data_IF_431524173336
#
_entry.id   IF_431524173336
#
_cell.length_a   1.000
_cell.length_b   1.000
_cell.length_c   1.000
_cell.angle_alpha   90.00
_cell.angle_beta   90.00
_cell.angle_gamma   90.00
#
_symmetry.space_group_name_H-M   'P 1'
#
loop_
_entity.id
_entity.type
_entity.pdbx_description
1 polymer ?
#
# COMPACT_ATOMS: atom_id res chain seq x y z
N UNK A 1 3.62 -16.75 -13.49
CA UNK A 1 4.42 -17.37 -14.78
C UNK A 1 5.49 -16.35 -15.20
N UNK A 2 5.11 -15.71 -15.03
CA UNK A 2 6.23 -14.24 -16.04
C UNK A 2 6.67 -14.29 -15.01
N UNK A 3 6.80 -13.91 -13.60
CA UNK A 3 8.32 -13.76 -12.58
C UNK A 3 9.20 -14.93 -12.50
N UNK A 4 8.53 -16.09 -12.77
CA UNK A 4 9.69 -17.85 -12.93
C UNK A 4 9.95 -17.73 -14.06
N UNK A 5 9.36 -17.32 -15.32
CA UNK A 5 10.54 -16.58 -16.20
C UNK A 5 11.77 -15.67 -16.54
N UNK A 6 11.12 -14.35 -15.77
CA UNK A 6 12.52 -13.85 -15.62
C UNK A 6 13.54 -14.32 -14.62
N UNK A 7 13.08 -14.99 -13.17
CA UNK A 7 13.44 -15.67 -12.70
C UNK A 7 15.09 -16.48 -13.07
N UNK A 8 14.21 -17.05 -14.35
CA UNK A 8 15.29 -18.29 -15.30
C UNK A 8 16.34 -17.73 -16.23
N UNK A 9 16.15 -16.19 -15.74
CA UNK A 9 16.90 -15.48 -16.43
C UNK A 9 16.38 -15.26 -18.36
N UNK A 10 14.83 -15.58 -19.00
CA UNK A 10 14.56 -16.17 -19.84
C UNK A 10 13.43 -14.46 -20.46
N UNK A 11 14.05 -14.05 -20.53
CA UNK A 11 13.33 -12.53 -20.47
C UNK A 11 12.22 -12.82 -21.95
N UNK A 12 13.03 -13.19 -22.95
CA UNK A 12 12.03 -13.52 -24.46
C UNK A 12 10.60 -14.47 -23.63
N UNK A 13 10.80 -15.45 -23.11
CA UNK A 13 9.78 -16.16 -22.81
C UNK A 13 9.18 -15.60 -21.84
N UNK A 14 9.34 -14.84 -21.27
CA UNK A 14 8.35 -13.54 -20.03
C UNK A 14 7.78 -12.84 -20.85
N UNK A 15 8.64 -11.83 -21.97
CA UNK A 15 7.27 -11.45 -22.89
C UNK A 15 6.46 -12.11 -23.95
N UNK A 16 7.10 -12.97 -24.18
CA UNK A 16 6.40 -14.02 -25.10
C UNK A 16 4.80 -14.48 -23.91
N UNK A 17 5.31 -14.85 -22.81
CA UNK A 17 3.63 -15.04 -21.86
C UNK A 17 2.99 -13.87 -21.44
N UNK A 18 3.89 -12.49 -21.48
CA UNK A 18 3.06 -11.02 -21.30
C UNK A 18 2.15 -10.98 -22.23
N UNK A 19 2.19 -11.18 -23.60
CA UNK A 19 1.50 -10.79 -24.90
C UNK A 19 0.10 -11.43 -24.50
N UNK A 20 0.59 -12.97 -24.23
CA UNK A 20 -0.65 -14.37 -24.54
C UNK A 20 -1.32 -13.83 -23.64
N UNK A 21 -0.86 -13.86 -22.58
CA UNK A 21 -1.29 -13.68 -21.25
C UNK A 21 -2.49 -12.15 -21.41
N UNK A 22 -2.36 -11.32 -22.43
CA UNK A 22 -3.07 -10.05 -22.03
C UNK A 22 -4.33 -10.63 -22.73
N UNK A 23 -3.80 -11.59 -24.01
CA UNK A 23 -5.33 -11.61 -25.07
C UNK A 23 -6.16 -12.51 -24.03
N UNK A 24 -6.11 -13.75 -23.45
CA UNK A 24 -6.69 -14.11 -23.11
C UNK A 24 -7.63 -13.83 -21.07
N UNK A 25 -6.60 -13.25 -20.68
CA UNK A 25 -7.01 -12.28 -19.54
C UNK A 25 -7.73 -10.88 -19.62
N UNK A 26 -7.57 -10.33 -20.50
CA UNK A 26 -8.74 -9.49 -21.89
C UNK A 26 -9.94 -10.21 -21.91
N UNK A 27 -9.98 -10.99 -22.68
CA UNK A 27 -11.01 -11.86 -22.92
C UNK A 27 -11.72 -12.38 -21.44
N UNK A 28 -11.32 -13.11 -20.77
CA UNK A 28 -11.88 -13.33 -19.46
C UNK A 28 -12.30 -12.05 -18.79
N UNK A 29 -11.75 -11.03 -18.57
CA UNK A 29 -12.82 -9.54 -17.89
C UNK A 29 -13.76 -9.46 -18.48
N UNK A 30 -13.46 -8.90 -20.18
CA UNK A 30 -14.67 -8.15 -20.82
C UNK A 30 -15.49 -9.24 -21.28
N UNK A 31 -15.39 -10.47 -21.08
CA UNK A 31 -16.66 -11.78 -21.20
C UNK A 31 -17.39 -11.72 -19.70
N UNK A 32 -16.27 -11.29 -18.12
CA UNK A 32 -17.31 -11.15 -17.55
C UNK A 32 -18.51 -9.79 -17.14
N UNK A 33 -17.47 -9.03 -17.70
CA UNK A 33 -18.25 -7.81 -17.91
C UNK A 33 -19.77 -7.89 -18.46
N UNK A 34 -19.46 -8.90 -19.45
CA UNK A 34 -20.84 -8.73 -20.22
C UNK A 34 -21.59 -9.36 -19.41
N UNK A 35 -21.09 -10.38 -19.11
CA UNK A 35 -22.23 -11.36 -17.92
C UNK A 35 -22.78 -10.74 -17.38
N UNK A 36 -22.05 -9.93 -16.07
CA UNK A 36 -22.50 -8.96 -15.06
C UNK A 36 -23.53 -8.16 -15.46
N UNK A 37 -23.41 -6.93 -16.37
CA UNK A 37 -24.35 -6.32 -17.13
C UNK A 37 -25.28 -7.01 -17.73
N UNK A 38 -25.40 -8.00 -18.24
CA UNK A 38 -26.79 -8.86 -18.66
C UNK A 38 -27.49 -9.34 -17.74
N UNK A 39 -26.90 -9.66 -16.34
CA UNK A 39 -27.91 -10.09 -15.00
C UNK A 39 -28.04 -8.64 -14.01
N UNK A 40 -28.70 -7.79 -14.99
CA UNK A 40 -28.66 -6.05 -13.91
C UNK A 40 -27.76 -6.64 -12.75
N UNK A 41 -26.59 -5.79 -13.30
CA UNK A 41 -25.51 -5.47 -12.57
C UNK A 41 -25.07 -6.21 -11.48
N UNK A 42 -25.43 -7.89 -11.22
CA UNK A 42 -25.21 -8.39 -10.34
C UNK A 42 -23.74 -8.97 -10.78
N UNK A 43 -22.72 -9.10 -9.45
CA UNK A 43 -21.30 -9.44 -9.05
C UNK A 43 -20.87 -10.79 -8.80
N UNK A 44 -22.05 -11.39 -7.74
CA UNK A 44 -21.93 -12.66 -7.00
C UNK A 44 -22.30 -13.37 -8.19
N UNK A 45 -21.29 -14.54 -8.27
CA UNK A 45 -21.43 -15.48 -9.46
C UNK A 45 -22.54 -16.62 -8.92
N UNK A 46 -22.90 -16.94 -7.42
CA UNK A 46 -23.03 -17.26 -6.93
C UNK A 46 -25.09 -17.45 -7.10
N UNK A 47 -25.45 -16.47 -7.51
CA UNK A 47 -26.62 -16.30 -8.12
C UNK A 47 -26.98 -16.22 -9.55
N UNK A 48 -25.81 -16.66 -10.23
CA UNK A 48 -26.11 -16.90 -11.39
C UNK A 48 -26.60 -18.37 -11.71
N UNK A 49 -26.33 -19.14 -12.87
CA UNK A 49 -26.69 -20.69 -13.22
C UNK A 49 -27.15 -20.66 -14.46
N UNK A 50 -27.77 -21.43 -15.35
CA UNK A 50 -28.12 -21.87 -16.22
C UNK A 50 -28.17 -20.50 -17.58
N UNK A 51 -27.02 -19.97 -17.81
CA UNK A 51 -26.64 -18.61 -18.66
C UNK A 51 -26.53 -19.17 -20.09
N UNK A 52 -25.94 -20.36 -20.00
CA UNK A 52 -25.49 -20.34 -21.72
C UNK A 52 -26.79 -20.87 -22.57
N UNK A 53 -27.67 -20.89 -21.84
CA UNK A 53 -28.96 -20.58 -23.43
C UNK A 53 -29.23 -19.18 -23.83
N UNK A 54 -29.32 -18.18 -22.56
CA UNK A 54 -29.23 -16.94 -23.27
C UNK A 54 -28.31 -15.83 -23.34
N UNK A 55 -27.11 -16.72 -23.12
CA UNK A 55 -25.30 -15.78 -23.25
C UNK A 55 -24.69 -16.70 -24.31
N UNK A 56 -25.03 -17.48 -25.33
CA UNK A 56 -24.39 -18.32 -26.08
C UNK A 56 -22.82 -17.63 -26.37
N UNK A 57 -22.96 -16.85 -27.64
CA UNK A 57 -21.73 -16.06 -27.28
C UNK A 57 -20.89 -15.44 -26.31
N UNK A 58 -21.55 -15.00 -25.01
CA UNK A 58 -20.40 -15.10 -24.84
C UNK A 58 -19.55 -16.05 -23.06
N UNK A 59 -20.66 -17.21 -23.75
CA UNK A 59 -20.16 -18.52 -23.05
C UNK A 59 -19.02 -19.15 -23.97
N UNK A 60 -19.40 -18.99 -25.18
CA UNK A 60 -18.11 -19.80 -25.96
C UNK A 60 -16.59 -18.74 -26.07
N UNK A 61 -16.79 -17.45 -25.93
CA UNK A 61 -15.97 -16.95 -25.83
C UNK A 61 -15.35 -17.41 -24.03
N UNK A 62 -15.75 -17.70 -23.45
CA UNK A 62 -15.58 -17.23 -21.80
C UNK A 62 -14.95 -18.99 -21.89
N UNK A 63 -15.19 -19.42 -22.56
CA UNK A 63 -14.85 -21.21 -22.47
C UNK A 63 -13.42 -20.92 -23.01
N UNK A 64 -13.32 -20.24 -24.48
CA UNK A 64 -11.95 -20.14 -25.10
C UNK A 64 -11.14 -19.30 -24.31
N UNK A 65 -11.78 -18.48 -23.53
CA UNK A 65 -10.55 -17.94 -22.95
C UNK A 65 -10.17 -19.31 -21.53
N UNK A 66 -11.11 -19.31 -20.66
CA UNK A 66 -10.50 -20.43 -19.49
C UNK A 66 -9.67 -21.19 -20.11
N UNK A 67 -9.88 -22.33 -21.26
CA UNK A 67 -8.72 -22.83 -21.83
C UNK A 67 -7.88 -22.77 -22.26
N UNK A 68 -7.69 -21.40 -22.09
CA UNK A 68 -6.64 -20.89 -23.09
C UNK A 68 -5.06 -20.62 -21.67
N UNK A 69 -6.45 -20.28 -20.54
CA UNK A 69 -5.23 -19.71 -19.62
C UNK A 69 -5.18 -21.16 -18.70
N UNK A 70 -5.80 -22.18 -19.11
CA UNK A 70 -5.70 -23.31 -18.39
C UNK A 70 -4.27 -24.09 -18.39
N UNK A 71 -4.38 -23.66 -20.37
CA UNK A 71 -3.22 -24.26 -21.19
C UNK A 71 -3.76 -25.58 -21.59
N UNK A 72 -4.82 -25.67 -22.31
CA UNK A 72 -5.29 -26.49 -23.01
C UNK A 72 -4.89 -26.53 -24.32
N UNK A 73 -4.20 -27.80 -24.60
CA UNK A 73 -3.58 -28.16 -26.32
C UNK A 73 -3.64 -27.55 -26.82
N UNK A 74 -2.94 -27.14 -28.05
CA UNK A 74 -3.21 -25.89 -29.03
C UNK A 74 -4.18 -24.49 -29.32
N UNK A 75 -4.12 -24.10 -27.94
CA UNK A 75 -4.61 -22.86 -27.11
C UNK A 75 -3.34 -22.13 -26.82
N UNK A 76 -3.53 -20.34 -27.04
CA UNK A 76 -2.15 -19.78 -26.87
C UNK A 76 -1.38 -19.64 -26.10
N UNK A 77 -2.14 -20.06 -24.53
CA UNK A 77 -1.44 -20.47 -23.95
C UNK A 77 -0.67 -21.84 -23.45
N UNK A 78 -0.98 -22.66 -24.21
CA UNK A 78 -0.23 -23.61 -23.99
C UNK A 78 1.57 -23.46 -24.48
N UNK A 79 1.61 -22.58 -25.49
CA UNK A 79 2.60 -22.51 -25.83
C UNK A 79 3.51 -21.36 -25.41
N UNK A 80 2.55 -20.63 -24.20
CA UNK A 80 3.89 -20.12 -23.19
C UNK A 80 3.24 -20.32 -21.81
N UNK A 81 2.79 -21.12 -21.56
CA UNK A 81 2.62 -21.66 -20.07
C UNK A 81 3.48 -22.56 -19.81
N UNK A 82 3.20 -23.78 -20.70
CA UNK A 82 3.55 -25.02 -20.29
C UNK A 82 5.35 -24.86 -20.34
N UNK A 83 5.83 -23.78 -21.94
CA UNK A 83 6.99 -23.73 -22.24
C UNK A 83 7.81 -23.33 -20.72
N UNK A 84 7.08 -22.35 -20.22
CA UNK A 84 8.12 -22.17 -18.91
C UNK A 84 8.01 -23.05 -17.64
N UNK A 85 7.13 -23.99 -17.73
CA UNK A 85 7.28 -25.00 -16.63
C UNK A 85 8.36 -25.86 -17.57
N UNK A 86 8.32 -26.12 -18.76
CA UNK A 86 9.42 -27.08 -19.24
C UNK A 86 10.82 -26.07 -18.80
N UNK A 87 10.93 -25.01 -18.79
CA UNK A 87 12.07 -23.95 -19.00
C UNK A 87 12.28 -24.12 -17.33
N UNK A 88 11.55 -24.17 -16.72
CA UNK A 88 12.06 -23.97 -15.12
C UNK A 88 12.49 -25.76 -14.70
N UNK A 89 12.02 -26.91 -15.44
CA UNK A 89 12.59 -28.23 -15.41
C UNK A 89 13.92 -28.31 -16.07
N UNK A 90 14.44 -28.10 -17.21
CA UNK A 90 15.04 -27.79 -18.42
C UNK A 90 16.82 -26.88 -17.52
N UNK A 91 16.63 -26.17 -16.71
CA UNK A 91 17.66 -26.09 -15.95
C UNK A 91 18.54 -26.86 -15.06
N UNK A 92 17.66 -27.95 -14.55
CA UNK A 92 18.25 -29.15 -13.79
C UNK A 92 19.11 -28.59 -12.95
N UNK A 93 18.53 -27.41 -12.18
CA UNK A 93 19.32 -27.38 -11.06
C UNK A 93 18.11 -27.70 -9.82
N UNK A 94 18.53 -28.01 -8.77
CA UNK A 94 17.79 -28.39 -7.08
C UNK A 94 16.66 -27.10 -7.09
N UNK A 95 17.35 -25.98 -7.15
CA UNK A 95 16.06 -25.23 -7.02
C UNK A 95 15.00 -24.77 -8.22
N UNK A 96 15.61 -25.01 -9.45
CA UNK A 96 14.53 -24.55 -10.50
C UNK A 96 13.38 -26.15 -10.79
N UNK A 97 14.23 -27.28 -10.05
CA UNK A 97 13.21 -27.88 -10.34
C UNK A 97 12.21 -28.40 -8.80
N UNK A 98 12.44 -27.43 -7.78
CA UNK A 98 11.19 -27.17 -7.06
C UNK A 98 10.30 -25.65 -7.55
N UNK A 99 10.92 -25.01 -8.30
CA UNK A 99 9.87 -24.02 -8.81
C UNK A 99 9.40 -24.93 -9.67
N UNK A 100 9.78 -25.55 -10.31
CA UNK A 100 8.88 -26.58 -11.66
C UNK A 100 7.87 -27.35 -10.55
N UNK A 101 7.57 -27.74 -9.65
CA UNK A 101 6.55 -28.33 -9.33
C UNK A 101 6.06 -27.76 -8.39
N UNK A 102 6.45 -25.94 -8.04
CA UNK A 102 5.35 -25.33 -7.01
C UNK A 102 4.75 -25.02 -8.02
N UNK A 103 4.74 -24.95 -9.16
CA UNK A 103 4.12 -23.99 -10.74
C UNK A 103 3.03 -24.75 -10.79
N UNK A 104 3.44 -26.22 -10.73
CA UNK A 104 2.83 -27.04 -11.57
C UNK A 104 1.55 -27.71 -10.64
N UNK A 105 2.07 -27.24 -9.12
CA UNK A 105 0.74 -27.14 -8.26
C UNK A 105 -0.13 -26.02 -8.70
N UNK A 106 0.36 -24.76 -8.63
CA UNK A 106 -0.11 -23.49 -9.32
C UNK A 106 -0.79 -23.70 -10.04
N UNK A 107 -0.33 -24.20 -11.26
CA UNK A 107 -1.38 -24.75 -12.97
C UNK A 107 -2.48 -25.30 -12.15
N UNK A 108 -2.11 -26.50 -11.13
CA UNK A 108 -3.45 -27.21 -10.88
C UNK A 108 -4.61 -26.61 -10.73
N UNK A 109 -4.38 -25.17 -8.99
CA UNK A 109 -5.59 -24.52 -8.79
C UNK A 109 -6.05 -23.80 -9.92
N UNK A 110 -5.22 -23.46 -10.53
CA UNK A 110 -5.77 -22.74 -12.11
C UNK A 110 -7.14 -23.57 -12.57
N UNK A 111 -6.75 -24.25 -13.16
CA UNK A 111 -7.72 -25.30 -13.67
C UNK A 111 -9.15 -25.73 -12.66
N UNK A 112 -9.13 -26.03 -11.48
CA UNK A 112 -9.76 -25.99 -10.71
C UNK A 112 -11.37 -24.64 -10.36
N UNK A 113 -10.06 -23.52 -10.25
CA UNK A 113 -11.23 -21.94 -10.48
C UNK A 113 -11.53 -22.03 -11.77
N UNK A 114 -10.81 -22.24 -12.51
CA UNK A 114 -11.62 -21.98 -14.20
C UNK A 114 -12.81 -22.33 -14.18
N UNK A 115 -12.94 -23.88 -13.47
CA UNK A 115 -13.17 -24.97 -14.40
C UNK A 115 -15.05 -24.88 -13.14
N UNK A 116 -14.73 -24.06 -11.98
CA UNK A 116 -15.61 -23.74 -11.30
C UNK A 116 -16.65 -22.35 -11.58
N UNK A 117 -15.72 -21.11 -11.88
CA UNK A 117 -16.58 -19.91 -12.50
C UNK A 117 -17.53 -20.62 -13.47
N UNK A 118 -16.81 -21.10 -14.75
CA UNK A 118 -17.57 -21.37 -16.02
C UNK A 118 -19.14 -22.27 -15.32
N UNK A 119 -18.68 -23.41 -14.80
CA UNK A 119 -19.23 -24.40 -14.18
C UNK A 119 -20.76 -24.00 -13.77
N UNK A 120 -20.38 -22.89 -12.44
CA UNK A 120 -21.54 -22.11 -12.12
C UNK A 120 -22.08 -21.47 -12.63
N UNK A 121 -21.67 -20.15 -13.81
CA UNK A 121 -21.83 -19.10 -14.28
C UNK A 121 -23.45 -19.77 -15.26
N UNK A 122 -22.58 -20.97 -15.84
CA UNK A 122 -23.72 -21.33 -17.56
C UNK A 122 -23.99 -22.46 -17.31
N UNK A 123 -23.48 -23.43 -16.70
CA UNK A 123 -23.87 -25.17 -16.66
C UNK A 123 -24.65 -25.48 -15.49
N UNK A 124 -25.14 -24.64 -14.39
CA UNK A 124 -25.63 -25.15 -13.11
C UNK A 124 -26.87 -24.70 -13.05
N UNK A 125 -28.43 -25.46 -12.54
CA UNK A 125 -29.72 -24.45 -12.30
C UNK A 125 -29.47 -23.25 -12.28
N UNK A 126 -30.26 -22.23 -12.73
CA UNK A 126 -30.44 -20.75 -12.44
C UNK A 126 -30.60 -20.65 -10.90
N UNK A 127 -30.06 -19.91 -10.44
CA UNK A 127 -30.06 -19.28 -8.87
C UNK A 127 -30.26 -18.06 -8.63
N UNK A 128 -30.47 -17.11 -9.46
CA UNK A 128 -30.72 -16.05 -9.48
C UNK A 128 -31.97 -15.60 -9.15
N UNK A 129 -32.77 -14.24 -9.17
CA UNK A 129 -34.26 -14.31 -8.71
C UNK A 129 -34.48 -14.12 -10.24
N UNK A 130 -35.98 -14.37 -11.06
CA UNK A 130 -36.63 -14.91 -12.11
C UNK A 130 -36.82 -13.32 -12.44
N UNK A 131 -36.81 -12.46 -12.13
CA UNK A 131 -36.68 -10.72 -12.54
C UNK A 131 -35.23 -10.72 -12.89
N UNK A 132 -33.75 -11.36 -12.31
CA UNK A 132 -33.02 -11.07 -13.13
C UNK A 132 -32.22 -11.79 -14.29
N UNK A 133 -33.24 -12.84 -14.94
CA UNK A 133 -33.17 -13.57 -15.64
C UNK A 133 -34.70 -13.11 -16.77
N UNK A 134 -35.50 -12.34 -16.91
CA UNK A 134 -36.83 -11.85 -17.63
C UNK A 134 -35.47 -11.11 -18.85
N UNK A 135 -34.78 -9.98 -18.29
CA UNK A 135 -34.04 -8.84 -18.83
C UNK A 135 -32.58 -9.39 -19.74
N UNK A 136 -31.99 -10.66 -19.15
CA UNK A 136 -30.90 -11.08 -20.14
C UNK A 136 -31.60 -11.22 -21.55
N UNK A 137 -29.88 -10.67 -22.01
CA UNK A 137 -30.26 -10.52 -23.30
C UNK A 137 -28.12 -10.68 -23.68
N UNK A 138 -27.93 -11.08 -24.81
CA UNK A 138 -26.39 -10.88 -25.44
C UNK A 138 -26.08 -9.28 -25.15
N UNK A 139 -25.17 -9.04 -25.38
CA UNK A 139 -23.97 -8.06 -25.54
C UNK A 139 -24.69 -7.38 -26.91
N UNK A 140 -24.36 -5.83 -26.56
CA UNK A 140 -24.50 -5.26 -28.09
C UNK A 140 -23.26 -5.34 -28.92
N UNK A 141 -23.31 -5.04 -30.27
CA UNK A 141 -22.15 -5.29 -31.42
C UNK A 141 -20.92 -4.78 -30.79
N UNK A 142 -20.96 -3.37 -30.05
CA UNK A 142 -19.76 -2.71 -29.64
C UNK A 142 -19.25 -3.67 -28.42
N UNK A 143 -19.61 -4.22 -27.72
CA UNK A 143 -19.29 -5.48 -26.57
C UNK A 143 -18.52 -6.57 -27.81
N UNK A 144 -19.56 -7.13 -28.11
CA UNK A 144 -19.27 -8.44 -29.03
C UNK A 144 -17.93 -8.26 -29.72
N UNK A 145 -17.70 -7.13 -30.47
CA UNK A 145 -16.79 -7.01 -31.98
C UNK A 145 -15.38 -7.29 -30.91
N UNK A 146 -14.98 -6.60 -29.88
CA UNK A 146 -13.62 -6.84 -29.14
C UNK A 146 -13.75 -8.29 -28.56
N UNK A 147 -14.83 -9.00 -28.04
CA UNK A 147 -15.01 -10.23 -27.01
C UNK A 147 -14.53 -11.33 -28.31
N UNK A 148 -15.19 -10.90 -29.74
CA UNK A 148 -14.82 -11.88 -31.16
C UNK A 148 -12.96 -11.53 -31.50
N UNK A 149 -13.14 -10.40 -31.12
CA UNK A 149 -11.21 -10.08 -31.89
C UNK A 149 -10.49 -11.00 -30.90
N UNK A 150 -10.50 -10.55 -29.35
CA UNK A 150 -9.37 -11.18 -28.55
C UNK A 150 -9.56 -13.09 -28.24
N UNK A 151 -10.78 -13.35 -28.84
CA UNK A 151 -11.18 -14.76 -28.95
C UNK A 151 -10.13 -15.19 -29.80
N UNK A 152 -9.93 -15.18 -31.07
CA UNK A 152 -9.45 -15.25 -31.96
C UNK A 152 -7.72 -15.40 -31.78
N UNK A 153 -7.32 -13.89 -31.26
CA UNK A 153 -5.96 -14.06 -30.81
C UNK A 153 -5.92 -15.21 -29.28
N UNK A 154 -6.76 -15.28 -28.85
CA UNK A 154 -6.41 -16.01 -27.87
C UNK A 154 -6.39 -17.72 -28.12
N UNK A 155 -6.76 -18.22 -29.35
CA UNK A 155 -6.60 -19.47 -29.81
C UNK A 155 -5.52 -19.18 -30.68
N UNK A 156 -5.20 -18.31 -31.73
CA UNK A 156 -4.35 -18.55 -32.58
C UNK A 156 -2.72 -17.89 -32.43
N UNK A 157 -2.83 -17.24 -31.70
CA UNK A 157 -1.88 -15.80 -31.62
C UNK A 157 -0.36 -16.68 -31.13
N UNK A 158 -0.87 -17.54 -30.04
CA UNK A 158 0.74 -18.00 -29.68
C UNK A 158 1.22 -19.35 -30.40
N UNK A 159 0.65 -19.73 -31.28
CA UNK A 159 1.33 -20.44 -32.44
C UNK A 159 1.83 -19.86 -33.78
N UNK A 160 1.30 -18.48 -34.26
CA UNK A 160 1.85 -17.96 -35.10
C UNK A 160 3.09 -17.06 -34.72
N UNK A 161 3.13 -16.86 -33.42
CA UNK A 161 4.05 -16.24 -32.98
C UNK A 161 5.58 -16.76 -32.19
N UNK A 162 5.07 -18.27 -31.82
CA UNK A 162 6.10 -19.27 -31.27
C UNK A 162 7.20 -18.97 -31.39
N UNK A 163 7.63 -19.14 -32.68
CA UNK A 163 8.38 -19.42 -33.46
C UNK A 163 9.53 -17.62 -33.84
N UNK A 164 9.04 -17.17 -33.42
CA UNK A 164 9.38 -15.04 -33.43
C UNK A 164 10.35 -14.79 -31.46
N UNK A 165 9.44 -15.55 -31.11
CA UNK A 165 9.75 -15.27 -29.40
C UNK A 165 11.00 -16.84 -29.09
N UNK A 166 10.53 -17.64 -29.54
CA UNK A 166 11.05 -19.12 -28.41
C UNK A 166 11.55 -19.72 -29.51
N UNK A 167 11.69 -19.24 -31.12
CA UNK A 167 12.31 -19.95 -32.11
C UNK A 167 13.67 -20.46 -31.89
N UNK A 168 14.45 -21.16 -31.99
CA UNK A 168 15.61 -21.88 -32.08
C UNK A 168 16.42 -21.32 -33.31
N UNK A 169 17.41 -20.22 -33.08
CA UNK A 169 18.30 -19.20 -34.00
C UNK A 169 17.53 -18.31 -34.75
N UNK A 170 15.97 -17.66 -34.19
CA UNK A 170 15.45 -16.96 -33.95
C UNK A 170 16.69 -15.14 -34.02
N UNK A 171 16.67 -14.22 -34.79
CA UNK A 171 17.63 -13.05 -34.32
C UNK A 171 16.71 -12.01 -34.02
N UNK A 172 15.80 -12.23 -33.55
CA UNK A 172 14.49 -11.12 -33.57
C UNK A 172 14.92 -10.44 -32.82
N UNK A 173 15.73 -10.74 -31.30
CA UNK A 173 15.67 -9.96 -30.17
C UNK A 173 17.42 -10.06 -29.53
N UNK A 174 18.16 -10.28 -31.10
CA UNK A 174 19.81 -10.50 -30.77
C UNK A 174 20.50 -9.23 -30.48
N UNK A 175 19.95 -7.95 -31.01
CA UNK A 175 20.19 -6.48 -30.99
C UNK A 175 19.53 -5.93 -29.92
N UNK A 176 18.37 -6.60 -29.32
CA UNK A 176 17.64 -5.86 -28.15
C UNK A 176 18.07 -5.58 -26.82
N UNK A 177 17.70 -5.35 -25.90
CA UNK A 177 17.42 -5.22 -24.34
C UNK A 177 17.06 -6.70 -24.35
N UNK A 178 16.60 -7.60 -24.79
CA UNK A 178 16.15 -9.23 -24.25
C UNK A 178 17.11 -9.97 -24.95
N UNK A 179 18.01 -9.69 -24.86
CA UNK A 179 19.01 -10.71 -25.69
C UNK A 179 19.56 -11.34 -24.34
N UNK A 180 19.42 -12.81 -24.69
CA UNK A 180 19.82 -13.88 -23.55
C UNK A 180 21.03 -14.23 -23.38
N UNK A 181 22.10 -14.47 -22.73
CA UNK A 181 23.27 -14.55 -22.84
C UNK A 181 23.60 -16.22 -22.86
N UNK A 182 24.35 -16.70 -24.33
CA UNK A 182 24.48 -18.26 -24.24
C UNK A 182 24.67 -18.55 -23.30
N UNK A 183 25.34 -18.52 -22.23
CA UNK A 183 25.15 -19.40 -21.10
C UNK A 183 23.78 -19.97 -20.09
N UNK A 184 23.31 -18.73 -20.38
CA UNK A 184 21.49 -18.86 -19.61
C UNK A 184 20.74 -19.21 -20.85
N UNK A 185 20.83 -19.62 -21.81
CA UNK A 185 20.42 -20.11 -22.98
C UNK A 185 19.79 -21.40 -22.86
N UNK A 186 18.28 -21.43 -21.83
CA UNK A 186 17.80 -22.61 -21.73
C UNK A 186 16.88 -23.38 -22.83
N UNK A 187 16.68 -22.98 -23.98
CA UNK A 187 15.93 -23.26 -25.06
C UNK A 187 16.10 -24.56 -25.60
N UNK A 188 17.44 -24.67 -25.89
CA UNK A 188 17.64 -26.12 -26.52
C UNK A 188 17.50 -27.35 -25.39
N UNK A 189 17.93 -26.73 -23.91
CA UNK A 189 17.93 -28.08 -23.26
C UNK A 189 16.28 -28.32 -23.16
N UNK A 190 15.65 -27.38 -23.02
CA UNK A 190 14.32 -27.80 -23.04
C UNK A 190 13.54 -28.61 -24.16
N UNK A 191 13.92 -27.81 -25.05
CA UNK A 191 13.25 -28.55 -26.20
C UNK A 191 14.14 -30.56 -26.56
N UNK A 192 15.59 -30.33 -26.52
CA UNK A 192 15.25 -31.89 -26.19
C UNK A 192 15.93 -32.54 -24.78
N UNK A 193 16.26 -31.96 -23.84
CA UNK A 193 17.11 -32.88 -22.56
C UNK A 193 15.72 -33.08 -21.47
N UNK A 194 14.58 -32.57 -21.67
CA UNK A 194 13.76 -32.57 -20.38
C UNK A 194 12.86 -34.28 -20.99
N UNK A 195 12.71 -34.56 -19.54
CA UNK A 195 12.02 -35.82 -20.20
C UNK A 195 10.58 -35.56 -20.63
N UNK A 196 10.11 -36.59 -21.70
CA UNK A 196 8.66 -36.65 -22.06
C UNK A 196 7.36 -36.75 -20.91
N UNK A 197 8.08 -37.35 -20.13
CA UNK A 197 7.08 -37.51 -18.64
C UNK A 197 6.78 -36.34 -17.82
N UNK A 198 7.44 -35.48 -17.91
CA UNK A 198 7.85 -34.05 -17.23
C UNK A 198 7.09 -32.33 -18.00
N UNK A 199 7.35 -33.19 -19.52
CA UNK A 199 6.79 -32.29 -20.42
C UNK A 199 4.84 -32.25 -20.31
N UNK A 200 4.40 -34.04 -20.16
CA UNK A 200 2.88 -34.31 -20.07
C UNK A 200 2.62 -33.72 -18.65
N UNK A 201 3.49 -34.22 -17.65
CA UNK A 201 2.95 -34.11 -16.48
C UNK A 201 2.09 -32.91 -15.95
N UNK A 202 2.23 -31.55 -16.58
CA UNK A 202 1.07 -30.45 -16.58
C UNK A 202 -0.01 -30.37 -16.88
N UNK A 203 0.12 -31.26 -18.34
CA UNK A 203 -1.11 -31.45 -19.00
C UNK A 203 -1.88 -32.66 -18.60
N UNK A 204 -1.44 -33.39 -18.23
CA UNK A 204 -2.40 -34.75 -17.51
C UNK A 204 -3.11 -34.38 -16.14
N UNK A 205 -2.19 -34.20 -15.48
CA UNK A 205 -2.57 -33.02 -13.94
C UNK A 205 -3.68 -32.22 -14.03
N UNK A 206 -3.81 -31.01 -14.93
CA UNK A 206 -4.86 -30.18 -15.56
C UNK A 206 -5.75 -30.88 -16.09
N UNK A 207 -6.27 -32.07 -16.83
CA UNK A 207 -6.81 -32.90 -17.15
C UNK A 207 -7.49 -33.39 -16.48
N UNK A 208 -7.27 -34.72 -15.47
CA UNK A 208 -6.97 -34.80 -14.38
C UNK A 208 -8.18 -34.21 -13.43
N UNK A 209 -7.80 -33.15 -13.26
CA UNK A 209 -8.12 -31.93 -11.96
C UNK A 209 -9.25 -31.52 -12.53
N UNK A 210 -9.48 -30.83 -13.56
CA UNK A 210 -10.88 -30.69 -14.37
C UNK A 210 -11.98 -31.32 -14.53
N UNK A 211 -11.66 -32.69 -14.80
CA UNK A 211 -12.63 -34.15 -14.79
C UNK A 211 -13.09 -34.24 -12.97
N UNK A 212 -12.06 -34.03 -12.10
CA UNK A 212 -12.49 -34.10 -11.03
C UNK A 212 -13.45 -33.08 -10.83
N UNK A 213 -13.16 -31.86 -10.65
CA UNK A 213 -14.24 -30.51 -10.43
C UNK A 213 -15.21 -30.48 -10.51
N UNK A 214 -15.20 -31.33 -11.83
CA UNK A 214 -16.60 -31.25 -12.56
C UNK A 214 -17.22 -32.31 -11.87
N UNK A 215 -17.40 -33.56 -11.45
CA UNK A 215 -17.47 -34.57 -10.76
C UNK A 215 -18.24 -34.17 -9.42
N UNK A 216 -17.30 -33.56 -8.68
CA UNK A 216 -17.35 -32.93 -7.33
C UNK A 216 -18.42 -32.05 -7.17
N UNK A 217 -18.37 -30.55 -7.99
CA UNK A 217 -19.82 -30.00 -8.26
C UNK A 217 -20.88 -30.46 -8.75
N UNK A 218 -21.02 -31.47 -9.20
CA UNK A 218 -22.54 -31.91 -9.96
C UNK A 218 -22.75 -32.91 -9.02
N UNK A 219 -21.92 -33.73 -8.37
CA UNK A 219 -22.45 -35.20 -8.33
C UNK A 219 -22.16 -35.03 -6.21
N UNK A 220 -21.45 -34.63 -5.84
CA UNK A 220 -20.84 -34.42 -4.63
C UNK A 220 -20.76 -32.48 -4.36
N UNK A 221 -21.62 -31.99 -4.01
CA UNK A 221 -21.64 -30.73 -3.61
C UNK A 221 -22.03 -30.99 -1.80
N UNK A 222 -22.45 -31.60 -1.33
CA UNK A 222 -22.55 -31.98 -0.30
C UNK A 222 -21.14 -32.30 0.64
N UNK A 223 -20.55 -33.46 -0.07
CA UNK A 223 -19.01 -33.36 0.62
C UNK A 223 -17.99 -32.09 0.81
N UNK A 224 -18.20 -31.44 0.19
CA UNK A 224 -17.93 -30.11 0.14
C UNK A 224 -18.08 -29.18 1.48
N UNK A 225 -19.51 -29.10 1.15
CA UNK A 225 -19.92 -28.52 3.12
C UNK A 225 -19.44 -29.40 4.07
N UNK A 226 -19.60 -31.12 4.21
CA UNK A 226 -19.15 -31.72 5.57
C UNK A 226 -17.93 -31.25 5.11
N UNK A 227 -17.06 -31.15 4.86
CA UNK A 227 -15.87 -31.41 5.19
C UNK A 227 -15.21 -29.85 5.38
N UNK A 228 -16.28 -28.43 5.11
CA UNK A 228 -16.01 -27.50 5.41
C UNK A 228 -16.40 -27.22 6.89
N UNK A 229 -17.41 -27.84 7.11
CA UNK A 229 -17.90 -28.11 8.79
C UNK A 229 -16.97 -28.88 9.64
N UNK A 230 -16.28 -29.85 9.23
CA UNK A 230 -15.34 -30.76 9.70
C UNK A 230 -14.04 -29.65 10.81
N UNK A 231 -13.85 -29.49 12.19
CA UNK A 231 -12.66 -29.30 12.61
C UNK A 231 -10.96 -28.67 11.87
N UNK A 232 -11.01 -29.62 10.64
CA UNK A 232 -9.81 -29.36 10.27
C UNK A 232 -10.15 -28.83 8.79
N UNK A 233 -11.22 -28.85 8.40
CA UNK A 233 -11.69 -28.66 7.09
C UNK A 233 -12.16 -27.52 7.93
N UNK A 234 -12.66 -26.43 8.44
CA UNK A 234 -12.98 -25.05 8.46
C UNK A 234 -11.72 -24.52 8.91
N UNK A 235 -10.45 -25.17 9.67
CA UNK A 235 -9.26 -23.97 9.86
C UNK A 235 -8.20 -24.14 8.57
N UNK A 236 -8.43 -24.82 7.82
CA UNK A 236 -7.86 -25.13 6.38
C UNK A 236 -8.50 -23.92 5.55
N UNK A 237 -9.71 -24.34 5.82
CA UNK A 237 -11.01 -23.24 4.96
C UNK A 237 -10.97 -21.57 5.24
N UNK A 238 -11.04 -21.36 6.64
CA UNK A 238 -10.40 -20.19 6.80
C UNK A 238 -8.81 -19.71 6.57
N UNK A 239 -8.17 -20.53 6.73
CA UNK A 239 -6.58 -20.27 6.43
C UNK A 239 -6.50 -19.48 4.87
N UNK A 240 -7.12 -20.13 3.87
CA UNK A 240 -7.04 -20.07 2.74
C UNK A 240 -8.14 -19.13 2.06
N UNK A 241 -9.14 -18.92 2.71
CA UNK A 241 -10.17 -18.01 2.74
C UNK A 241 -9.84 -16.69 3.14
N UNK A 242 -9.00 -16.43 4.66
CA UNK A 242 -8.18 -15.11 5.00
C UNK A 242 -6.92 -14.81 4.26
N UNK A 243 -6.81 -15.17 3.36
CA UNK A 243 -5.63 -15.01 2.01
C UNK A 243 -4.21 -15.27 2.82
N UNK A 244 -3.93 -16.24 3.66
CA UNK A 244 -3.17 -17.23 4.28
C UNK A 244 -3.06 -15.98 5.81
N UNK A 245 -3.72 -15.07 6.37
CA UNK A 245 -3.61 -14.46 7.02
C UNK A 245 -2.83 -13.36 7.00
N UNK A 246 -2.54 -13.27 5.80
CA UNK A 246 -1.41 -11.84 5.57
C UNK A 246 -1.97 -10.62 5.54
N UNK A 247 -3.63 -10.66 5.32
CA UNK A 247 -4.57 -9.27 5.10
C UNK A 247 -4.93 -8.83 6.95
N UNK A 248 -4.85 -10.12 7.58
CA UNK A 248 -4.98 -9.75 8.82
C UNK A 248 -4.02 -9.36 9.67
N UNK A 249 -2.32 -9.62 9.21
CA UNK A 249 -0.73 -8.88 9.42
C UNK A 249 -0.94 -7.91 8.89
N UNK A 250 -1.06 -7.63 8.12
CA UNK A 250 -1.71 -6.02 7.25
C UNK A 250 -2.24 -5.15 7.85
N UNK A 251 -3.40 -5.62 7.72
CA UNK A 251 -4.51 -4.04 8.45
C UNK A 251 -4.08 -4.37 10.39
N UNK A 252 -3.81 -5.48 10.75
CA UNK A 252 -3.35 -5.36 12.16
C UNK A 252 -2.40 -4.60 12.90
N UNK A 253 -0.73 -4.97 11.49
CA UNK A 253 0.25 -4.31 12.36
C UNK A 253 0.38 -2.99 11.54
N UNK A 254 0.72 -2.87 10.16
CA UNK A 254 0.73 -1.72 9.26
C UNK A 254 -0.32 -0.80 9.13
N UNK A 255 -0.88 -1.25 8.46
CA UNK A 255 -2.32 -0.41 8.41
C UNK A 255 -2.57 0.19 9.75
N UNK A 256 -2.51 -0.19 10.85
CA UNK A 256 -2.89 0.08 12.47
C UNK A 256 -1.80 1.29 12.75
N UNK A 257 -0.85 0.43 12.52
CA UNK A 257 0.43 1.32 13.02
C UNK A 257 0.40 2.78 12.00
N UNK A 258 0.51 3.08 11.05
CA UNK A 258 0.23 3.77 9.98
C UNK A 258 -0.97 5.15 10.41
N UNK A 259 -1.65 4.20 10.39
CA UNK A 259 -3.06 4.92 11.05
C UNK A 259 -2.98 5.79 12.35
N UNK A 260 -2.00 5.43 13.43
CA UNK A 260 -1.79 5.67 15.11
C UNK A 260 -1.12 6.44 14.87
N UNK A 261 0.39 6.25 13.67
CA UNK A 261 1.06 7.02 13.94
C UNK A 261 0.47 8.53 13.26
N UNK A 262 -0.19 8.85 11.72
CA UNK A 262 -0.76 9.67 10.93
C UNK A 262 -1.62 10.28 12.79
N UNK A 263 -2.30 9.70 13.13
CA UNK A 263 -3.08 10.17 14.57
C UNK A 263 -2.31 11.02 15.27
N UNK A 264 -1.41 10.22 15.80
CA UNK A 264 -0.58 10.83 16.82
C UNK A 264 0.09 12.41 15.82
N UNK A 265 0.78 12.90 15.17
CA UNK A 265 1.26 13.44 13.79
C UNK A 265 0.54 14.58 13.80
N UNK A 266 -1.16 14.36 13.77
CA UNK A 266 -1.77 15.23 13.39
C UNK A 266 -2.24 15.99 14.68
N UNK A 267 -2.12 15.24 15.71
CA UNK A 267 -2.88 15.61 17.16
C UNK A 267 -1.94 16.03 17.24
N UNK A 268 -0.26 16.19 17.64
CA UNK A 268 1.02 16.39 18.40
C UNK A 268 1.35 17.53 17.82
N UNK A 269 1.77 17.32 16.18
CA UNK A 269 2.43 18.14 15.34
C UNK A 269 1.65 19.31 15.25
N UNK A 270 0.64 18.54 13.87
CA UNK A 270 -0.36 19.55 13.28
C UNK A 270 -0.90 20.75 14.28
N UNK A 271 -1.97 19.94 15.00
CA UNK A 271 -2.68 20.97 15.40
C UNK A 271 -2.82 21.10 17.27
N UNK A 272 -1.61 20.09 17.80
CA UNK A 272 -0.33 20.58 18.35
C UNK A 272 0.49 22.00 18.61
N UNK A 273 1.52 21.67 17.91
CA UNK A 273 2.63 22.27 18.62
C UNK A 273 2.80 23.53 17.21
N UNK A 274 2.41 23.05 15.82
CA UNK A 274 2.46 24.06 14.32
C UNK A 274 0.69 25.12 14.76
N UNK A 275 0.24 24.48 14.71
CA UNK A 275 -1.53 25.47 15.18
C UNK A 275 -0.94 26.39 16.22
N UNK A 276 -0.53 25.91 17.50
CA UNK A 276 -0.25 26.30 18.96
C UNK A 276 0.68 27.48 18.75
N UNK A 277 2.08 27.41 17.64
CA UNK A 277 2.88 28.84 17.22
C UNK A 277 2.39 29.21 16.20
N UNK A 278 1.63 28.94 15.26
CA UNK A 278 0.73 29.21 14.02
C UNK A 278 -0.28 30.59 14.51
N UNK A 279 -1.42 30.24 13.77
CA UNK A 279 -2.83 31.11 13.57
C UNK A 279 -3.44 31.09 15.31
N UNK A 280 -3.43 29.74 15.79
CA UNK A 280 -4.48 29.69 16.79
C UNK A 280 -3.61 30.36 18.08
N UNK A 281 -2.54 30.08 18.10
CA UNK A 281 -1.64 30.49 19.19
C UNK A 281 -1.40 32.14 19.20
N UNK A 282 -1.27 32.52 18.27
CA UNK A 282 -1.13 33.60 18.13
C UNK A 282 -2.25 34.56 18.53
N UNK A 283 -3.66 34.14 17.58
CA UNK A 283 -5.00 34.47 18.14
C UNK A 283 -5.38 34.27 19.59
N UNK A 284 -4.88 33.56 20.18
CA UNK A 284 -5.23 33.35 21.97
C UNK A 284 -3.94 34.47 22.45
N UNK A 285 -2.95 34.28 22.15
CA UNK A 285 -1.93 35.43 22.60
C UNK A 285 -2.27 36.79 22.62
N UNK A 286 -3.15 36.94 21.66
CA UNK A 286 -3.45 38.70 21.16
C UNK A 286 -4.20 38.72 22.17
N UNK A 287 -5.62 37.39 22.01
CA UNK A 287 -6.67 38.37 23.20
C UNK A 287 -5.92 37.95 24.35
N UNK A 288 -5.12 37.23 24.81
CA UNK A 288 -4.26 37.25 26.21
C UNK A 288 -3.45 38.45 26.57
N UNK A 289 -2.89 38.86 25.98
CA UNK A 289 -2.07 40.26 25.75
C UNK A 289 -3.45 41.27 25.66
N UNK A 290 -4.00 41.02 25.06
CA UNK A 290 -5.40 42.63 24.86
C UNK A 290 -6.09 42.42 26.09
N UNK A 291 -5.68 41.66 26.80
CA UNK A 291 -7.28 41.14 28.48
C UNK A 291 -5.76 41.71 29.51
N UNK A 292 -4.38 41.10 29.43
CA UNK A 292 -3.69 41.78 30.00
C UNK A 292 -3.42 43.04 30.41
N UNK A 293 -3.43 44.02 28.94
CA UNK A 293 -3.34 45.10 28.47
C UNK A 293 -4.62 46.30 29.52
N UNK A 294 -5.68 45.57 29.25
CA UNK A 294 -7.25 46.33 29.63
C UNK A 294 -7.06 46.19 30.80
N UNK A 295 -6.18 45.30 31.70
CA UNK A 295 -6.46 45.37 32.74
C UNK A 295 -5.12 46.27 33.93
N UNK A 296 -4.30 46.67 33.07
CA UNK A 296 -3.06 47.65 33.84
C UNK A 296 -3.86 49.15 33.75
N UNK A 297 -4.94 48.59 33.12
CA UNK A 297 -6.01 50.12 33.36
C UNK A 297 -6.71 50.83 34.54
N UNK A 298 -5.77 51.15 35.55
CA UNK A 298 -6.21 50.75 37.09
C UNK A 298 -7.40 51.96 37.07
N UNK A 299 -7.12 53.26 36.26
CA UNK A 299 -7.66 54.44 36.81
C UNK A 299 -6.95 55.37 37.56
N UNK A 300 -5.92 54.91 37.87
CA UNK A 300 -5.04 55.61 39.21
C UNK A 300 -3.75 56.36 38.34
N UNK A 301 -3.84 57.25 38.77
CA UNK A 301 -2.25 58.52 38.17
C UNK A 301 -1.26 58.16 38.72
N UNK A 302 -0.64 57.66 39.34
CA UNK A 302 0.54 57.36 40.40
C UNK A 302 0.67 56.12 39.84
N UNK A 303 -0.36 54.88 39.21
CA UNK A 303 0.22 53.95 38.33
C UNK A 303 0.72 54.40 36.86
N UNK A 304 0.17 54.99 36.25
CA UNK A 304 0.31 55.50 35.43
C UNK A 304 1.56 55.85 34.98
N UNK A 305 1.71 57.11 35.72
CA UNK A 305 3.06 57.76 36.27
C UNK A 305 4.21 56.49 36.22
N UNK A 306 4.26 55.20 36.81
CA UNK A 306 4.86 54.52 37.31
C UNK A 306 5.63 53.74 36.04
N UNK A 307 4.52 53.14 35.02
CA UNK A 307 4.79 52.65 33.58
C UNK A 307 5.32 53.68 33.00
N UNK A 308 5.00 54.88 32.95
CA UNK A 308 5.50 55.86 31.84
C UNK A 308 7.49 55.94 32.62
N UNK A 309 7.61 55.93 34.50
CA UNK A 309 8.98 55.99 34.23
C UNK A 309 9.91 54.54 34.32
N UNK A 310 8.99 53.45 34.36
CA UNK A 310 9.60 52.25 33.87
C UNK A 310 9.77 52.21 32.39
N UNK A 311 9.21 52.98 31.43
CA UNK A 311 9.27 52.72 30.26
C UNK A 311 10.41 53.46 29.48
N UNK A 312 10.61 54.24 30.24
CA UNK A 312 11.64 55.47 30.22
C UNK A 312 12.72 55.14 30.56
N UNK A 313 13.13 54.09 31.81
CA UNK A 313 14.55 53.53 31.94
C UNK A 313 14.81 52.48 31.08
N UNK A 314 13.53 52.02 30.42
CA UNK A 314 14.06 50.37 29.44
C UNK A 314 14.20 51.11 27.95
N UNK A 315 13.42 52.49 27.87
CA UNK A 315 14.40 52.80 26.53
C UNK A 315 15.78 53.53 26.86
N UNK A 316 15.92 54.51 27.49
CA UNK A 316 17.52 54.76 28.10
C UNK A 316 18.62 53.08 27.81
N UNK A 317 17.94 52.38 28.85
CA UNK A 317 18.76 51.17 29.02
C UNK A 317 19.02 50.35 27.13
N UNK A 318 17.94 50.76 26.58
CA UNK A 318 18.36 50.25 25.24
C UNK A 318 19.09 50.93 24.38
N UNK A 319 18.95 52.07 24.36
CA UNK A 319 20.08 52.97 23.85
C UNK A 319 21.50 52.95 24.31
N UNK A 320 21.82 52.68 25.52
CA UNK A 320 23.16 52.29 26.10
C UNK A 320 23.81 50.71 25.97
N UNK A 321 22.69 49.87 25.72
CA UNK A 321 22.88 48.46 25.47
C UNK A 321 24.30 48.24 24.70
N UNK A 322 24.42 48.94 23.79
CA UNK A 322 25.90 48.69 23.05
C UNK A 322 27.01 48.79 23.79
N UNK A 323 27.05 49.78 25.18
CA UNK A 323 27.82 49.96 26.47
C UNK A 323 28.23 49.39 27.09
N UNK A 324 26.98 47.98 27.46
CA UNK A 324 27.18 47.52 29.13
C UNK A 324 26.83 46.36 28.76
N UNK A 325 27.68 45.51 29.99
CA UNK A 325 27.78 44.32 29.81
C UNK A 325 26.25 43.85 30.14
N UNK A 326 26.03 42.31 29.43
CA UNK A 326 24.84 41.59 29.08
C UNK A 326 24.07 41.30 30.38
N UNK A 327 25.38 41.36 31.50
CA UNK A 327 24.69 40.54 32.89
C UNK A 327 23.69 42.11 33.73
N UNK A 328 24.56 43.10 33.29
CA UNK A 328 23.53 44.29 34.36
C UNK A 328 22.26 44.53 33.45
N UNK A 329 22.46 44.92 31.94
CA UNK A 329 20.67 44.39 31.73
C UNK A 329 19.66 43.47 32.07
N UNK A 330 20.45 42.25 32.24
CA UNK A 330 19.98 40.88 33.12
C UNK A 330 19.29 41.23 34.33
N UNK A 331 20.35 41.71 35.41
CA UNK A 331 20.15 42.52 36.65
C UNK A 331 18.95 43.39 36.65
N UNK A 332 19.13 44.57 35.97
CA UNK A 332 18.16 45.15 35.77
C UNK A 332 16.60 45.42 35.30
N UNK A 333 16.62 43.88 34.35
CA UNK A 333 15.08 43.78 33.88
C UNK A 333 14.83 42.71 35.35
N UNK A 334 15.41 42.24 35.82
CA UNK A 334 15.15 41.63 36.75
C UNK A 334 14.75 42.53 38.49
N UNK A 335 15.41 43.24 38.73
CA UNK A 335 14.78 44.55 39.31
C UNK A 335 13.55 45.04 38.90
N UNK A 336 13.47 45.35 38.03
CA UNK A 336 12.21 45.74 37.45
C UNK A 336 10.85 44.82 37.37
N UNK A 337 11.30 43.89 37.10
CA UNK A 337 10.01 42.72 37.33
C UNK A 337 10.22 42.37 38.86
N UNK A 338 10.90 42.75 39.79
CA UNK A 338 10.62 42.65 41.15
C UNK A 338 9.80 43.93 41.83
N UNK A 339 10.03 44.99 41.15
CA UNK A 339 9.45 45.84 41.68
C UNK A 339 7.57 45.70 41.14
N UNK A 340 7.76 45.26 39.93
CA UNK A 340 6.29 45.05 39.29
C UNK A 340 5.33 44.10 40.63
N UNK A 341 6.00 43.25 40.92
CA UNK A 341 5.77 42.09 41.94
C UNK A 341 5.13 42.58 42.89
N UNK A 342 6.09 43.40 43.71
CA UNK A 342 5.78 44.15 44.79
C UNK A 342 4.79 44.96 44.96
N UNK A 343 3.85 45.68 43.92
CA UNK A 343 2.87 46.68 43.63
C UNK A 343 1.79 45.59 43.41
N UNK A 344 1.65 44.65 42.65
CA UNK A 344 1.09 43.37 42.50
C UNK A 344 0.22 42.87 43.45
N UNK A 345 1.21 42.74 44.79
CA UNK A 345 0.76 42.17 46.21
C UNK A 345 -0.07 42.67 46.44
N UNK A 346 -0.55 43.84 46.13
CA UNK A 346 -1.66 45.07 46.32
C UNK A 346 -2.81 45.16 45.61
N UNK A 347 -3.19 43.82 44.79
CA UNK A 347 -4.16 43.67 43.65
C UNK A 347 -4.93 42.34 44.41
N UNK A 348 -6.55 42.02 44.04
CA UNK A 348 -6.89 41.01 44.73
C UNK A 348 -6.39 39.55 44.02
N UNK A 349 -6.75 38.51 44.87
CA UNK A 349 -5.80 37.07 44.19
C UNK A 349 -6.39 36.92 42.91
N UNK A 350 -6.99 36.67 42.01
CA UNK A 350 -7.77 36.44 40.98
C UNK A 350 -6.74 37.07 39.70
N UNK A 351 -6.01 37.54 39.75
CA UNK A 351 -5.48 37.69 38.69
C UNK A 351 -3.63 37.33 38.40
N UNK A 352 -3.36 36.72 39.75
CA UNK A 352 -1.92 36.09 40.09
C UNK A 352 -1.69 34.93 39.77
N UNK A 353 -3.00 34.17 39.18
CA UNK A 353 -2.51 32.91 39.28
C UNK A 353 -2.26 32.22 38.07
N UNK A 354 -2.25 33.56 36.68
CA UNK A 354 -1.72 32.97 35.50
C UNK A 354 -0.16 33.50 35.39
N UNK A 355 0.33 34.24 36.06
CA UNK A 355 2.17 34.89 36.26
C UNK A 355 2.82 33.84 37.10
N UNK A 356 2.24 33.01 38.65
CA UNK A 356 2.70 32.23 39.26
C UNK A 356 2.80 30.93 38.80
N UNK A 357 1.91 30.73 38.02
CA UNK A 357 1.82 29.09 37.16
C UNK A 357 2.94 29.49 35.97
N UNK A 358 3.44 30.61 35.32
CA UNK A 358 4.18 30.47 34.03
C UNK A 358 5.38 30.24 34.65
N UNK A 359 5.65 30.74 35.65
CA UNK A 359 7.44 30.95 36.43
C UNK A 359 7.39 29.57 37.21
N UNK A 360 6.51 28.57 37.70
CA UNK A 360 6.44 27.63 38.45
C UNK A 360 6.31 26.27 37.57
N UNK A 361 5.92 26.83 36.46
CA UNK A 361 6.21 25.45 35.08
C UNK A 361 7.58 24.87 35.21
N UNK A 362 7.56 23.31 35.36
CA UNK A 362 8.85 22.69 35.03
C UNK A 362 9.33 23.09 33.45
N UNK A 363 7.88 23.62 32.41
CA UNK A 363 8.56 23.46 31.21
C UNK A 363 9.16 24.85 30.93
N UNK A 364 8.80 26.40 31.80
CA UNK A 364 9.17 27.28 31.53
C UNK A 364 10.59 27.36 31.88
N UNK A 365 11.10 26.38 33.08
CA UNK A 365 12.46 26.15 33.69
C UNK A 365 13.50 25.13 32.65
N UNK A 366 12.77 24.64 32.45
CA UNK A 366 13.48 23.02 30.92
C UNK A 366 13.46 24.50 29.72
N UNK A 367 12.58 25.19 29.03
CA UNK A 367 13.26 26.02 28.28
C UNK A 367 14.50 26.95 28.91
N UNK A 368 14.44 27.57 29.70
CA UNK A 368 15.42 28.13 29.93
C UNK A 368 16.65 28.04 29.76
N UNK A 369 16.42 26.03 30.36
CA UNK A 369 17.89 25.39 31.14
C UNK A 369 18.13 25.27 29.40
N UNK A 370 17.31 24.97 28.22
CA UNK A 370 17.67 24.46 27.01
C UNK A 370 18.15 26.12 26.15
N UNK A 371 17.75 27.33 26.40
CA UNK A 371 18.60 28.53 26.22
C UNK A 371 19.53 29.07 26.78
N UNK A 372 20.05 28.25 27.73
CA UNK A 372 21.08 28.21 28.89
C UNK A 372 22.39 28.04 27.76
N UNK A 373 22.06 26.42 27.61
CA UNK A 373 22.81 25.45 27.00
C UNK A 373 22.91 25.68 25.82
N UNK A 374 21.99 26.96 25.01
CA UNK A 374 22.32 26.97 23.47
C UNK A 374 23.17 27.99 23.15
N UNK A 375 23.53 28.89 24.92
CA UNK A 375 24.07 30.25 23.90
C UNK A 375 26.09 29.68 25.00
N UNK A 376 26.10 28.80 25.52
CA UNK A 376 27.45 28.51 26.24
C UNK A 376 28.58 27.20 25.08
N UNK A 377 29.92 27.67 25.20
CA UNK A 377 30.74 27.56 24.40
C UNK A 377 30.77 26.15 23.59
N UNK A 378 29.75 24.78 23.55
CA UNK A 378 29.72 23.39 23.21
C UNK A 378 29.24 24.00 22.20
N UNK A 379 29.03 24.75 21.48
CA UNK A 379 28.65 25.19 20.18
C UNK A 379 29.47 25.28 19.20
N UNK A 380 30.20 26.54 19.34
CA UNK A 380 31.81 27.00 19.14
C UNK A 380 32.70 25.37 18.77
N UNK A 381 32.88 24.14 19.53
CA UNK A 381 33.73 23.07 19.62
C UNK A 381 32.90 22.90 18.56
N UNK A 382 31.66 22.49 18.36
CA UNK A 382 31.06 21.51 17.49
C UNK A 382 30.97 22.59 15.88
N UNK A 383 30.90 23.84 15.91
CA UNK A 383 31.01 23.90 14.34
C UNK A 383 32.50 24.17 14.22
N UNK A 384 33.45 23.95 15.16
CA UNK A 384 35.12 23.62 14.27
C UNK A 384 35.40 22.38 13.45
N UNK A 385 34.93 21.42 14.03
CA UNK A 385 34.60 19.86 13.61
C UNK A 385 33.87 19.16 12.11
N UNK A 386 33.33 20.62 11.39
CA UNK A 386 33.03 20.03 10.02
C UNK A 386 32.22 19.28 9.39
N UNK A 387 31.00 18.77 10.37
CA UNK A 387 30.08 18.00 10.81
C UNK A 387 28.88 18.27 10.38
N UNK A 388 28.35 18.56 9.07
CA UNK A 388 27.73 19.32 8.72
C UNK A 388 26.01 17.99 8.31
N UNK A 389 26.46 17.12 8.52
CA UNK A 389 25.30 15.80 8.23
C UNK A 389 24.82 15.67 9.93
N UNK A 390 25.76 15.69 10.95
CA UNK A 390 25.57 15.69 12.65
C UNK A 390 24.44 16.19 13.15
N UNK A 391 24.73 17.91 12.71
CA UNK A 391 24.13 18.63 12.95
C UNK A 391 22.00 18.56 12.71
N UNK A 392 21.84 17.77 11.75
CA UNK A 392 20.31 17.52 11.60
C UNK A 392 19.82 16.65 12.61
N UNK A 393 20.66 15.41 13.10
CA UNK A 393 20.46 14.87 13.81
C UNK A 393 20.43 15.36 15.06
N UNK A 394 20.84 15.90 15.62
CA UNK A 394 21.05 16.24 16.69
C UNK A 394 20.20 17.13 17.66
N UNK A 395 19.42 18.08 16.61
CA UNK A 395 18.52 19.08 16.40
C UNK A 395 17.25 18.04 16.41
N UNK A 396 16.78 17.06 15.62
CA UNK A 396 16.03 16.63 15.47
C UNK A 396 15.85 15.12 16.85
N UNK A 397 16.97 14.85 17.47
CA UNK A 397 17.04 14.14 18.71
C UNK A 397 17.06 15.23 19.80
N UNK A 398 17.50 16.17 19.55
CA UNK A 398 16.77 17.67 21.16
C UNK A 398 15.93 17.84 21.01
N UNK A 399 14.47 17.98 19.78
CA UNK A 399 13.72 17.90 19.79
C UNK A 399 12.45 17.27 20.38
N UNK A 400 13.32 15.80 19.78
CA UNK A 400 12.38 14.63 20.43
C UNK A 400 12.62 14.29 21.50
N UNK A 401 13.74 14.76 22.29
CA UNK A 401 14.45 15.04 23.93
C UNK A 401 12.92 15.96 24.52
N UNK A 402 13.18 17.01 23.71
CA UNK A 402 11.94 17.62 24.36
C UNK A 402 10.49 17.76 24.20
N UNK A 403 9.99 17.16 23.09
CA UNK A 403 9.02 16.46 22.75
C UNK A 403 8.25 15.30 24.13
N UNK A 404 9.31 14.25 24.45
CA UNK A 404 9.27 13.28 24.98
C UNK A 404 9.50 14.01 26.92
N UNK A 405 9.72 15.16 27.13
CA UNK A 405 9.89 15.67 28.26
C UNK A 405 8.42 16.21 28.69
N UNK A 406 7.90 17.32 27.45
CA UNK A 406 6.61 17.06 27.33
C UNK A 406 5.40 16.55 27.64
N UNK A 407 5.69 15.06 27.48
CA UNK A 407 4.55 14.12 27.62
C UNK A 407 4.66 13.40 28.96
N UNK A 408 5.30 14.22 29.36
CA UNK A 408 5.70 13.36 30.77
C UNK A 408 5.25 14.50 32.06
#
# INVERSE_FOLDING_TARGET
MMVIAIGLSSYNIALFHLVNHAFYKGLLFLGAGAVIHAVADNQDFRKYGGLRAFLPLTYSVMLIASLSLVAFPFMTGFYSKDFILESAYGQFYFSSIVVYFISTIGAMFTTLYSVKVLYITFLTNPNGSFMDYKHVHESDIYMSIPLIILAVFSIFFGYITKDIFIGLGSNFFVDNSLFTHPSHEIMLDTEFAVPTLFKILPLILTLTLSFISIIMLEFMPKALIYFNLSSIGYNIYGFFSQRFLIELFYNKYVTNFILKLGGQTTKVIDKGSIELIGPYGLEKGLVTLSRNMANLDTGVITTYALYILVGLICYILMLYSYAVDNNIIILTVFALLTIIKMETNRIPNNTLFSLKYLITSKKLIAGIIVLIMWKYPFFTIFMALNVSSWFVVVEVLGFCLYLGICCI
#
